data_IF_401518574613
#
_entry.id   IF_401518574613
#
_cell.length_a   1.000
_cell.length_b   1.000
_cell.length_c   1.000
_cell.angle_alpha   90.00
_cell.angle_beta   90.00
_cell.angle_gamma   90.00
#
_symmetry.space_group_name_H-M   'P 1'
#
loop_
_entity.id
_entity.type
_entity.pdbx_description
1 polymer ?
#
# COMPACT_ATOMS: atom_id res chain seq x y z
N UNK A 1 17.68 -39.01 30.32
CA UNK A 1 17.84 -38.01 31.03
C UNK A 1 18.29 -36.46 31.05
N UNK A 2 19.72 -36.90 30.41
CA UNK A 2 20.35 -35.13 30.20
C UNK A 2 19.60 -34.60 28.85
N UNK A 3 19.46 -35.15 27.67
CA UNK A 3 18.55 -34.78 26.99
C UNK A 3 16.96 -33.95 27.09
N UNK A 4 16.29 -35.05 28.11
CA UNK A 4 14.72 -34.21 28.44
C UNK A 4 15.20 -32.71 29.49
N UNK A 5 15.96 -32.63 29.95
CA UNK A 5 16.55 -31.10 30.37
C UNK A 5 16.67 -30.61 29.43
N UNK A 6 17.40 -30.31 28.87
CA UNK A 6 17.89 -29.62 27.34
C UNK A 6 16.68 -29.10 26.85
N UNK A 7 15.48 -30.10 26.28
CA UNK A 7 14.20 -29.93 25.57
C UNK A 7 13.39 -28.91 26.49
N UNK A 8 13.56 -29.67 27.54
CA UNK A 8 12.37 -28.22 28.54
C UNK A 8 12.96 -27.02 28.76
N UNK A 9 14.52 -26.78 28.19
CA UNK A 9 14.92 -25.60 28.47
C UNK A 9 14.78 -24.64 27.51
N UNK A 10 14.94 -25.26 25.85
CA UNK A 10 14.91 -24.89 24.93
C UNK A 10 13.40 -24.34 24.92
N UNK A 11 12.20 -25.60 25.32
CA UNK A 11 10.59 -24.80 24.84
C UNK A 11 10.53 -23.68 26.19
N UNK A 12 10.96 -23.44 27.19
CA UNK A 12 11.04 -22.93 28.69
C UNK A 12 11.34 -21.10 27.60
N UNK A 13 12.45 -21.66 26.97
CA UNK A 13 12.94 -19.99 26.24
C UNK A 13 11.97 -19.49 25.06
N UNK A 14 11.39 -20.38 24.26
CA UNK A 14 10.43 -19.99 23.24
C UNK A 14 9.19 -19.38 24.54
N UNK A 15 8.97 -20.20 25.03
CA UNK A 15 7.35 -19.94 25.65
C UNK A 15 7.79 -18.07 26.73
N UNK A 16 8.86 -17.76 26.81
CA UNK A 16 9.45 -16.26 27.41
C UNK A 16 9.38 -15.36 25.98
N UNK A 17 10.04 -16.37 25.01
CA UNK A 17 10.70 -14.88 23.88
C UNK A 17 9.40 -15.27 22.49
N UNK A 18 8.22 -15.69 23.11
CA UNK A 18 7.18 -15.65 21.94
C UNK A 18 6.56 -14.03 21.18
N UNK A 19 6.48 -13.54 22.49
CA UNK A 19 6.37 -11.97 22.31
C UNK A 19 6.86 -11.03 21.75
N UNK A 20 8.13 -11.27 21.57
CA UNK A 20 9.54 -10.90 21.12
C UNK A 20 9.63 -11.31 19.34
N UNK A 21 9.57 -12.66 19.47
CA UNK A 21 9.51 -13.57 18.23
C UNK A 21 8.02 -12.36 17.19
N UNK A 22 7.14 -12.94 18.01
CA UNK A 22 5.98 -12.29 17.31
C UNK A 22 6.18 -10.78 16.75
N UNK A 23 6.75 -9.56 17.48
CA UNK A 23 6.92 -8.19 17.42
C UNK A 23 7.87 -8.28 16.21
N UNK A 24 8.83 -9.13 16.54
CA UNK A 24 9.77 -9.08 15.19
C UNK A 24 9.40 -9.73 14.11
N UNK A 25 8.89 -10.38 14.11
CA UNK A 25 8.09 -10.87 12.56
C UNK A 25 7.01 -10.00 12.31
N UNK A 26 5.95 -9.44 13.10
CA UNK A 26 5.20 -8.52 12.79
C UNK A 26 6.24 -7.32 12.23
N UNK A 27 7.00 -6.55 12.88
CA UNK A 27 7.87 -5.51 11.78
C UNK A 27 8.37 -5.52 11.00
N UNK A 28 9.49 -6.75 10.78
CA UNK A 28 9.16 -7.54 9.68
C UNK A 28 8.96 -7.66 8.32
N UNK A 29 7.05 -8.21 8.47
CA UNK A 29 5.98 -8.32 7.76
C UNK A 29 5.40 -6.95 7.42
N UNK A 30 5.70 -5.97 8.49
CA UNK A 30 5.35 -4.46 7.80
C UNK A 30 6.75 -3.76 7.48
N UNK A 31 7.59 -3.92 7.34
CA UNK A 31 8.85 -3.27 6.19
C UNK A 31 8.77 -3.75 5.08
N UNK A 32 8.10 -4.99 4.86
CA UNK A 32 8.05 -6.04 3.69
C UNK A 32 7.34 -5.58 2.95
N UNK A 33 5.98 -5.36 3.86
CA UNK A 33 4.84 -4.85 3.04
C UNK A 33 4.80 -3.23 2.75
N UNK A 34 6.03 -2.59 3.39
CA UNK A 34 5.93 -0.93 2.86
C UNK A 34 6.87 -1.00 1.91
N UNK A 35 7.65 -2.03 1.40
CA UNK A 35 8.77 -2.51 0.13
C UNK A 35 8.14 -2.78 -0.84
N UNK A 36 7.74 -3.38 -0.66
CA UNK A 36 6.43 -3.94 -2.05
C UNK A 36 5.31 -2.84 -3.01
N UNK A 37 5.65 -1.82 -2.46
CA UNK A 37 5.10 -0.63 -3.53
C UNK A 37 3.73 -0.42 -3.32
N UNK A 38 2.98 -0.41 -2.24
CA UNK A 38 2.14 0.50 -1.21
C UNK A 38 2.59 1.47 -0.53
N UNK A 39 3.53 1.91 -0.88
CA UNK A 39 4.63 3.22 0.32
C UNK A 39 2.99 4.23 0.50
N UNK A 40 2.57 3.83 0.30
CA UNK A 40 1.39 4.96 0.86
C UNK A 40 1.35 5.15 2.70
N UNK A 41 2.49 5.52 3.16
CA UNK A 41 2.04 6.59 4.52
C UNK A 41 0.25 6.63 4.42
N UNK A 42 -0.42 5.72 5.23
CA UNK A 42 -1.49 5.92 5.42
C UNK A 42 -1.61 6.91 6.06
N UNK A 43 -2.07 8.08 5.74
CA UNK A 43 -2.40 9.45 6.54
C UNK A 43 -3.25 9.33 7.24
N UNK A 44 -4.28 9.27 8.17
CA UNK A 44 -5.32 9.27 8.82
C UNK A 44 -6.54 10.13 8.87
N UNK A 45 -5.66 11.28 8.41
CA UNK A 45 -6.55 12.39 8.43
C UNK A 45 -6.62 13.38 6.97
N UNK A 46 -5.68 12.43 5.88
CA UNK A 46 -6.58 12.76 4.71
C UNK A 46 -6.29 11.57 3.54
N UNK A 47 -7.95 11.45 3.47
CA UNK A 47 -8.21 9.96 2.93
C UNK A 47 -8.53 10.28 1.43
N UNK A 48 -7.65 11.35 0.69
CA UNK A 48 -7.36 11.57 -0.77
C UNK A 48 -6.85 9.68 -1.74
N UNK A 49 -7.71 9.62 -2.22
CA UNK A 49 -7.43 7.94 -2.73
C UNK A 49 -6.85 8.60 -4.10
N UNK A 50 -5.53 8.49 -3.81
CA UNK A 50 -5.02 8.84 -5.41
C UNK A 50 -5.19 7.66 -6.31
N UNK A 51 -4.77 7.68 -7.76
CA UNK A 51 -4.90 6.36 -8.40
C UNK A 51 -3.68 6.74 -9.44
N UNK A 52 -2.83 6.04 -10.10
CA UNK A 52 -1.77 6.08 -10.62
C UNK A 52 -2.27 5.74 -11.98
N UNK A 53 -2.29 6.53 -13.29
CA UNK A 53 -2.61 6.33 -14.51
C UNK A 53 -1.22 5.49 -15.34
N UNK A 54 -0.92 4.53 -15.78
CA UNK A 54 0.19 3.77 -16.30
C UNK A 54 -0.30 3.86 -17.74
N UNK A 55 -1.41 4.43 -19.02
CA UNK A 55 -1.73 4.09 -19.60
C UNK A 55 -2.05 5.41 -20.94
N UNK A 56 -2.16 6.70 -20.60
CA UNK A 56 -2.25 7.84 -21.04
C UNK A 56 -0.77 8.45 -20.91
N UNK A 57 -0.90 9.16 -19.26
CA UNK A 57 -0.04 10.13 -18.74
C UNK A 57 0.99 9.55 -18.04
N UNK A 58 1.49 8.64 -16.94
CA UNK A 58 1.98 8.34 -16.09
C UNK A 58 2.12 9.20 -14.81
N UNK A 59 0.87 9.81 -14.29
CA UNK A 59 0.88 10.65 -13.31
C UNK A 59 -0.55 10.05 -12.47
N UNK A 60 -0.25 10.74 -11.00
CA UNK A 60 -0.89 10.48 -9.76
C UNK A 60 -2.34 11.37 -10.01
N UNK A 61 -3.16 10.72 -9.88
CA UNK A 61 -4.43 11.95 -9.74
C UNK A 61 -5.37 11.74 -9.03
N UNK A 62 -6.48 12.29 -8.26
CA UNK A 62 -7.65 12.28 -7.34
C UNK A 62 -8.55 11.59 -7.72
N UNK A 63 -8.84 10.28 -7.45
CA UNK A 63 -9.74 9.47 -7.59
C UNK A 63 -11.29 10.42 -7.17
N UNK A 64 -11.50 11.16 -6.24
CA UNK A 64 -12.59 11.89 -6.36
C UNK A 64 -12.90 12.75 -7.02
N UNK A 65 -12.16 13.59 -7.63
CA UNK A 65 -11.82 14.42 -9.00
C UNK A 65 -12.33 13.71 -10.31
N UNK A 66 -11.76 12.67 -10.51
CA UNK A 66 -11.84 11.90 -11.64
C UNK A 66 -13.17 11.35 -11.70
N UNK A 67 -14.12 10.70 -10.75
CA UNK A 67 -15.28 10.32 -10.74
C UNK A 67 -16.43 11.18 -10.46
N UNK A 68 -16.07 12.64 -10.03
CA UNK A 68 -16.93 13.86 -9.95
C UNK A 68 -16.59 14.50 -11.52
N UNK A 69 -16.04 14.26 -12.12
CA UNK A 69 -15.80 14.90 -13.34
C UNK A 69 -16.02 13.84 -14.46
N UNK A 70 -16.98 13.07 -14.26
CA UNK A 70 -17.49 12.06 -14.74
C UNK A 70 -16.98 11.53 -16.23
N UNK A 71 -15.66 11.33 -16.02
CA UNK A 71 -14.60 10.95 -17.37
C UNK A 71 -14.54 9.31 -17.38
N UNK A 72 -15.42 9.04 -18.47
CA UNK A 72 -15.05 7.40 -19.09
C UNK A 72 -13.82 7.30 -19.75
N UNK A 73 -12.62 6.91 -19.12
CA UNK A 73 -11.10 6.61 -19.92
C UNK A 73 -11.46 4.80 -19.69
N UNK A 74 -12.63 4.52 -19.29
CA UNK A 74 -12.81 2.63 -19.05
C UNK A 74 -13.14 2.42 -20.15
N UNK A 75 -14.18 2.91 -21.02
CA UNK A 75 -15.07 2.58 -22.20
C UNK A 75 -13.71 2.57 -23.51
N UNK A 76 -14.40 1.08 -24.47
CA UNK A 76 -13.86 1.13 -25.15
C UNK A 76 -13.96 2.35 -26.67
N UNK A 77 -14.96 3.38 -26.45
CA UNK A 77 -14.75 4.43 -27.22
C UNK A 77 -14.25 5.68 -26.07
N UNK A 78 -13.49 5.80 -25.38
CA UNK A 78 -12.58 6.77 -25.26
C UNK A 78 -11.41 7.41 -25.57
N UNK A 79 -11.70 8.68 -25.85
CA UNK A 79 -10.51 9.27 -26.40
C UNK A 79 -9.33 9.82 -26.26
N UNK A 80 -8.14 9.58 -26.10
CA UNK A 80 -7.15 9.45 -25.23
C UNK A 80 -6.92 10.59 -25.06
N UNK A 81 -6.74 11.83 -25.90
CA UNK A 81 -7.21 13.35 -25.38
C UNK A 81 -7.83 13.64 -24.08
N UNK A 82 -9.25 13.51 -24.28
CA UNK A 82 -9.78 13.55 -23.39
C UNK A 82 -9.25 12.88 -22.02
N UNK A 83 -9.12 11.92 -21.93
CA UNK A 83 -8.73 11.17 -20.93
C UNK A 83 -7.13 11.78 -20.26
N UNK A 84 -6.39 12.12 -21.22
CA UNK A 84 -4.87 12.91 -20.53
C UNK A 84 -5.71 14.13 -19.98
N UNK A 85 -6.38 14.98 -20.83
CA UNK A 85 -6.59 16.09 -20.24
C UNK A 85 -7.49 16.87 -18.74
N UNK A 86 -8.15 15.30 -18.85
CA UNK A 86 -9.68 14.88 -17.47
C UNK A 86 -8.32 14.64 -16.28
N UNK A 87 -7.37 13.30 -16.84
CA UNK A 87 -6.19 13.39 -15.63
C UNK A 87 -5.30 13.97 -15.30
N UNK A 88 -4.60 15.30 -16.03
CA UNK A 88 -4.14 16.27 -15.84
C UNK A 88 -5.14 17.37 -15.07
N UNK A 89 -6.01 17.69 -15.53
CA UNK A 89 -6.89 18.27 -14.69
C UNK A 89 -7.51 17.92 -13.20
N UNK A 90 -7.42 16.51 -12.89
CA UNK A 90 -7.38 16.27 -11.65
C UNK A 90 -5.87 15.28 -10.74
N UNK A 91 -4.67 16.11 -11.37
CA UNK A 91 -3.46 15.74 -10.85
C UNK A 91 -3.12 16.70 -9.74
N UNK A 92 -3.56 16.24 -8.45
CA UNK A 92 -3.76 16.77 -7.22
C UNK A 92 -1.90 17.11 -6.68
N UNK A 93 -1.38 18.04 -6.01
CA UNK A 93 -0.15 17.94 -5.17
C UNK A 93 -0.01 16.64 -4.35
N UNK A 94 -1.45 17.03 -3.96
CA UNK A 94 -1.82 15.70 -2.62
C UNK A 94 -1.00 14.64 -3.21
N UNK A 95 -1.44 14.15 -4.39
CA UNK A 95 -1.24 12.80 -5.18
C UNK A 95 0.57 12.65 -5.44
N UNK A 96 0.99 13.70 -6.01
CA UNK A 96 2.09 13.06 -6.50
C UNK A 96 3.28 13.29 -5.16
#
# INVERSE_FOLDING_TARGET
MEYIMLIVLVLGAFLVFQKYIARGFAGRWKAVGESLGQGRIYDPRRTTECIFDFQYTSLWYDKACFEGSGCDCLSVRANTTTCEDCIVGCAAPECQ
#
